data_IF_932857321528
#
_entry.id   IF_932857321528
#
_cell.length_a   1.000
_cell.length_b   1.000
_cell.length_c   1.000
_cell.angle_alpha   90.00
_cell.angle_beta   90.00
_cell.angle_gamma   90.00
#
_symmetry.space_group_name_H-M   'P 1'
#
loop_
_entity.id
_entity.type
_entity.pdbx_description
1 polymer ?
#
# COMPACT_ATOMS: atom_id res chain seq x y z
N UNK A 1 -18.41 20.09 -13.06
CA UNK A 1 -17.10 19.64 -13.53
C UNK A 1 -16.37 18.81 -13.01
N UNK A 2 -17.43 17.56 -13.01
CA UNK A 2 -16.76 16.40 -12.24
C UNK A 2 -16.79 15.35 -13.13
N UNK A 3 -18.23 15.60 -13.95
CA UNK A 3 -17.90 14.35 -15.36
C UNK A 3 -17.27 14.12 -16.23
N UNK A 4 -16.64 15.41 -16.82
CA UNK A 4 -15.33 14.96 -17.65
C UNK A 4 -13.97 14.44 -16.69
N UNK A 5 -14.27 14.50 -15.89
CA UNK A 5 -13.06 14.01 -15.12
C UNK A 5 -12.98 12.57 -15.10
N UNK A 6 -14.10 12.44 -15.12
CA UNK A 6 -14.55 10.83 -14.66
C UNK A 6 -14.17 10.19 -15.91
N UNK A 7 -15.06 10.54 -17.31
CA UNK A 7 -14.92 10.01 -18.40
C UNK A 7 -13.38 9.89 -18.87
N UNK A 8 -12.07 11.13 -18.03
CA UNK A 8 -10.54 10.66 -18.45
C UNK A 8 -9.69 9.60 -17.16
N UNK A 9 -10.70 9.65 -16.28
CA UNK A 9 -10.25 8.68 -15.40
C UNK A 9 -10.66 6.76 -15.95
N UNK A 10 -11.64 6.55 -16.64
CA UNK A 10 -12.54 5.41 -17.01
C UNK A 10 -11.42 5.14 -18.56
N UNK A 11 -11.74 6.42 -19.19
CA UNK A 11 -10.83 6.28 -20.64
C UNK A 11 -9.33 5.96 -20.39
N UNK A 12 -8.83 6.58 -19.19
CA UNK A 12 -7.40 6.52 -18.98
C UNK A 12 -6.61 5.16 -17.91
N UNK A 13 -7.38 4.35 -18.23
CA UNK A 13 -7.30 2.36 -17.82
C UNK A 13 -6.04 2.19 -18.59
N UNK A 14 -5.17 2.65 -19.55
CA UNK A 14 -3.77 2.31 -19.99
C UNK A 14 -2.67 3.37 -19.82
N UNK A 15 -2.27 3.06 -18.75
CA UNK A 15 -0.81 3.96 -17.80
C UNK A 15 0.00 3.60 -16.93
N UNK A 16 1.14 2.80 -17.26
CA UNK A 16 2.58 2.40 -16.96
C UNK A 16 2.75 3.23 -15.83
N UNK A 17 2.29 2.09 -14.39
CA UNK A 17 3.27 2.84 -13.40
C UNK A 17 4.54 2.05 -13.22
N UNK A 18 5.72 2.50 -13.40
CA UNK A 18 6.84 2.07 -13.44
C UNK A 18 7.46 1.30 -12.35
N UNK A 19 6.66 1.22 -11.32
CA UNK A 19 7.27 0.14 -10.42
C UNK A 19 6.39 -0.95 -10.22
N UNK A 20 4.88 -1.11 -11.14
CA UNK A 20 4.16 -1.75 -11.26
C UNK A 20 4.37 -2.85 -12.71
N UNK A 21 5.32 -2.04 -13.03
CA UNK A 21 5.24 -2.74 -14.70
C UNK A 21 5.70 -4.07 -15.55
N UNK A 22 6.22 -4.69 -14.47
CA UNK A 22 6.40 -6.56 -14.65
C UNK A 22 5.21 -7.46 -13.68
N UNK A 23 4.24 -6.61 -13.68
CA UNK A 23 2.95 -6.89 -13.06
C UNK A 23 1.90 -7.19 -13.93
N UNK A 24 2.33 -5.93 -15.15
CA UNK A 24 1.16 -6.06 -16.15
C UNK A 24 1.59 -6.56 -17.44
N UNK A 25 2.27 -7.46 -17.58
CA UNK A 25 2.17 -8.57 -18.53
C UNK A 25 1.81 -10.25 -17.89
N UNK A 26 1.64 -10.76 -16.67
CA UNK A 26 0.91 -11.43 -16.22
C UNK A 26 -0.20 -11.85 -16.36
N UNK A 27 -1.04 -12.38 -16.81
CA UNK A 27 -2.84 -12.99 -17.63
C UNK A 27 -3.21 -13.25 -16.64
N UNK A 28 -2.67 -13.89 -15.16
CA UNK A 28 -3.63 -14.78 -14.68
C UNK A 28 -3.29 -15.12 -13.02
N UNK A 29 -4.29 -14.94 -12.05
CA UNK A 29 -4.69 -14.89 -10.50
C UNK A 29 -3.59 -14.46 -9.72
N UNK A 30 -3.98 -12.96 -9.06
CA UNK A 30 -3.26 -12.28 -8.30
C UNK A 30 -3.63 -12.80 -6.84
N UNK A 31 -2.34 -13.80 -6.01
CA UNK A 31 -2.68 -14.19 -4.71
C UNK A 31 -1.96 -12.85 -3.85
N UNK A 32 -3.62 -12.49 -2.61
CA UNK A 32 -2.95 -11.63 -1.55
C UNK A 32 -2.68 -12.54 -0.41
N UNK A 33 -1.61 -12.61 -0.18
CA UNK A 33 -1.02 -13.16 1.38
C UNK A 33 -1.12 -11.60 2.18
N UNK A 34 -1.65 -11.93 2.98
CA UNK A 34 -1.75 -10.62 3.94
C UNK A 34 -1.26 -10.74 5.55
N UNK A 35 -0.18 -10.69 5.89
CA UNK A 35 -0.05 -10.58 7.26
C UNK A 35 -0.74 -9.89 8.28
N UNK A 36 -0.78 -10.99 9.14
CA UNK A 36 -1.67 -10.86 10.35
C UNK A 36 -1.37 -9.27 11.44
N UNK A 37 -2.15 -8.46 12.01
CA UNK A 37 -2.30 -7.29 12.87
C UNK A 37 -0.88 -7.61 13.93
N UNK A 38 -0.10 -8.51 13.76
CA UNK A 38 1.26 -8.87 14.40
C UNK A 38 2.49 -8.81 13.27
N UNK A 39 1.88 -8.27 12.40
CA UNK A 39 3.36 -8.62 11.61
C UNK A 39 4.84 -8.50 11.89
N UNK A 40 4.68 -7.17 12.28
CA UNK A 40 5.96 -6.37 13.49
C UNK A 40 6.24 -7.45 14.53
N UNK A 41 5.59 -7.58 15.24
CA UNK A 41 5.82 -8.50 16.62
C UNK A 41 6.59 -9.89 16.01
N UNK A 42 6.36 -10.19 14.71
CA UNK A 42 7.38 -11.34 14.14
C UNK A 42 9.41 -11.34 13.75
N UNK A 43 9.55 -9.44 14.29
CA UNK A 43 10.80 -9.31 13.94
C UNK A 43 11.51 -9.06 15.64
N UNK A 44 12.62 -9.93 16.02
CA UNK A 44 13.13 -9.40 17.16
C UNK A 44 13.98 -7.78 17.14
N UNK A 45 13.86 -7.51 18.21
CA UNK A 45 14.42 -6.06 18.69
C UNK A 45 16.13 -6.03 18.93
N UNK A 46 17.24 -5.55 18.36
CA UNK A 46 18.21 -5.76 19.10
C UNK A 46 18.16 -5.88 20.50
N UNK A 47 19.15 -6.54 21.09
CA UNK A 47 18.79 -6.89 22.62
C UNK A 47 19.29 -5.08 23.03
N UNK A 48 20.35 -4.74 22.71
CA UNK A 48 21.05 -3.47 23.02
C UNK A 48 19.36 -2.15 22.68
N UNK A 49 18.52 -2.49 22.10
CA UNK A 49 17.64 -1.77 21.49
C UNK A 49 16.52 -1.81 22.49
N UNK A 50 16.27 -3.16 22.99
CA UNK A 50 15.09 -3.22 24.15
C UNK A 50 14.61 -2.41 24.87
N UNK A 51 15.69 -1.96 25.86
CA UNK A 51 15.23 -0.95 26.98
C UNK A 51 14.64 0.44 25.95
N UNK A 52 14.92 0.69 24.83
CA UNK A 52 14.25 2.12 24.37
C UNK A 52 12.99 1.88 23.86
N UNK A 53 12.51 0.29 23.78
CA UNK A 53 11.29 0.64 23.76
C UNK A 53 10.10 0.83 24.66
N UNK A 54 10.55 1.06 25.92
CA UNK A 54 9.88 1.12 27.19
C UNK A 54 8.77 2.00 27.21
N UNK A 55 7.40 1.23 27.61
CA UNK A 55 6.29 1.67 27.95
C UNK A 55 5.79 1.63 29.39
N UNK A 56 5.67 2.77 30.04
CA UNK A 56 4.95 3.01 31.18
C UNK A 56 3.31 2.87 31.59
N UNK A 57 3.05 1.80 32.25
CA UNK A 57 1.83 1.19 32.51
C UNK A 57 1.25 1.65 34.04
N UNK A 58 0.18 2.21 33.98
CA UNK A 58 -0.08 2.12 35.84
C UNK A 58 0.59 0.89 36.45
N UNK A 59 0.81 -0.47 36.16
CA UNK A 59 1.24 -1.25 36.66
C UNK A 59 2.89 -1.45 36.66
N UNK A 60 3.45 -0.25 36.03
CA UNK A 60 4.84 -0.65 35.84
C UNK A 60 5.94 -0.14 34.86
N UNK A 61 6.81 -0.30 34.32
CA UNK A 61 7.64 -0.59 33.37
C UNK A 61 7.88 -1.58 32.53
N UNK A 62 7.82 -1.45 31.08
CA UNK A 62 7.65 -2.52 30.53
C UNK A 62 8.18 -2.42 28.89
N UNK A 63 9.36 -3.59 28.56
CA UNK A 63 10.11 -3.06 27.46
C UNK A 63 9.64 -4.61 26.57
N UNK A 64 9.93 -4.08 24.91
CA UNK A 64 9.37 -5.13 24.19
C UNK A 64 10.48 -5.67 23.38
N UNK A 65 10.50 -7.43 23.25
CA UNK A 65 11.80 -8.04 22.52
C UNK A 65 11.11 -8.20 21.63
N UNK A 66 10.10 -7.55 21.09
CA UNK A 66 9.68 -7.85 19.31
C UNK A 66 9.19 -6.23 18.92
N UNK A 67 9.46 -6.25 17.92
CA UNK A 67 9.13 -4.65 17.01
C UNK A 67 7.78 -4.13 17.23
N UNK A 68 7.36 -3.11 18.22
CA UNK A 68 6.10 -2.75 18.23
C UNK A 68 5.66 -1.78 16.83
N UNK A 69 3.95 -1.74 16.42
CA UNK A 69 3.48 -0.35 16.38
C UNK A 69 3.92 1.16 17.07
N UNK A 70 4.13 1.38 16.21
CA UNK A 70 4.45 3.21 16.80
C UNK A 70 6.09 3.39 16.59
N UNK A 71 6.92 2.60 16.34
CA UNK A 71 8.48 2.94 16.13
C UNK A 71 8.89 3.44 14.65
N UNK A 72 9.28 4.32 14.62
CA UNK A 72 9.09 5.45 13.43
C UNK A 72 10.12 4.46 12.18
N UNK A 73 11.29 3.39 12.53
CA UNK A 73 11.65 2.71 11.70
C UNK A 73 10.78 1.17 11.37
N UNK A 74 9.92 0.93 11.87
CA UNK A 74 9.38 -0.34 12.00
C UNK A 74 8.76 -0.65 10.60
N UNK A 75 8.23 0.44 10.01
CA UNK A 75 7.89 -0.15 8.61
C UNK A 75 9.07 -0.27 7.37
N UNK A 76 9.84 0.61 7.54
CA UNK A 76 11.07 0.64 6.91
C UNK A 76 12.13 -0.92 7.02
N UNK A 77 12.48 -1.34 8.33
CA UNK A 77 13.16 -2.32 8.47
C UNK A 77 11.75 -3.97 8.42
N UNK A 78 10.98 -3.87 8.36
CA UNK A 78 9.63 -4.75 7.56
C UNK A 78 9.92 -4.81 6.38
N UNK A 79 9.83 -3.88 5.56
CA UNK A 79 9.99 -4.13 4.14
C UNK A 79 11.54 -4.60 3.90
N UNK A 80 12.30 -4.07 4.37
CA UNK A 80 14.08 -4.83 3.72
C UNK A 80 14.08 -6.40 4.26
N UNK A 81 13.46 -6.59 5.52
CA UNK A 81 13.45 -7.94 5.76
C UNK A 81 12.62 -8.69 4.87
N UNK A 82 11.25 -8.38 5.02
CA UNK A 82 10.42 -9.11 3.73
C UNK A 82 11.05 -9.13 2.36
N UNK A 83 11.86 -7.80 1.94
CA UNK A 83 12.52 -7.99 0.73
C UNK A 83 13.57 -9.21 0.25
N UNK A 84 14.21 -9.15 2.04
CA UNK A 84 15.13 -10.45 1.91
C UNK A 84 14.42 -11.64 1.80
N UNK A 85 13.60 -12.11 2.25
CA UNK A 85 12.47 -13.08 2.72
C UNK A 85 12.06 -13.35 0.79
N UNK A 86 11.76 -12.40 0.13
CA UNK A 86 11.37 -12.92 -1.07
C UNK A 86 12.08 -12.91 -2.13
N UNK A 87 13.78 -12.69 -1.72
CA UNK A 87 14.27 -12.41 -2.93
C UNK A 87 14.46 -13.88 -3.37
N UNK A 88 14.93 -13.08 -4.73
CA UNK A 88 14.78 -14.61 -5.85
C UNK A 88 13.76 -15.07 -6.31
N UNK A 89 12.65 -15.21 -5.92
CA UNK A 89 11.21 -15.62 -5.74
C UNK A 89 10.81 -14.66 -7.38
N UNK A 90 10.06 -14.93 -8.39
CA UNK A 90 9.69 -14.73 -9.55
C UNK A 90 8.18 -14.44 -9.43
N UNK A 91 7.84 -13.56 -9.94
CA UNK A 91 6.48 -13.15 -9.90
C UNK A 91 6.13 -12.62 -8.49
N UNK A 92 6.95 -12.61 -7.50
CA UNK A 92 6.52 -12.39 -6.28
C UNK A 92 6.63 -10.72 -5.66
N UNK A 93 5.87 -10.01 -5.48
CA UNK A 93 5.69 -9.07 -4.97
C UNK A 93 5.83 -8.25 -3.49
N UNK A 94 6.12 -8.24 -3.11
CA UNK A 94 6.00 -8.09 -1.41
C UNK A 94 6.19 -6.22 -1.08
N UNK A 95 5.24 -5.58 -0.28
CA UNK A 95 4.64 -4.45 0.24
C UNK A 95 4.08 -4.35 1.70
N UNK A 96 5.73 -4.16 2.58
CA UNK A 96 5.14 -4.14 3.81
C UNK A 96 4.48 -5.54 4.39
N UNK A 97 3.10 -5.15 4.67
CA UNK A 97 2.52 -6.49 5.36
C UNK A 97 1.65 -7.45 4.01
N UNK A 98 1.74 -7.03 3.00
CA UNK A 98 1.11 -7.45 1.73
C UNK A 98 2.01 -7.92 0.58
N UNK A 99 1.79 -9.34 0.71
CA UNK A 99 2.60 -10.20 -0.77
C UNK A 99 1.69 -10.06 -1.69
N UNK A 100 1.91 -10.36 -2.63
CA UNK A 100 1.22 -10.23 -4.24
C UNK A 100 2.26 -11.23 -4.83
N UNK A 101 1.51 -11.82 -5.41
CA UNK A 101 1.81 -13.42 -6.21
C UNK A 101 0.81 -13.24 -7.83
N UNK A 102 2.23 -12.71 -8.70
CA UNK A 102 1.26 -12.89 -10.19
C UNK A 102 2.19 -13.99 -10.92
N UNK A 103 1.04 -14.89 -11.60
CA UNK A 103 1.91 -16.03 -12.87
C UNK A 103 0.79 -15.59 -14.02
N UNK A 104 1.47 -16.16 -15.41
CA UNK A 104 1.61 -16.84 -16.21
C UNK A 104 -0.24 -17.86 -16.25
N UNK A 105 0.33 -18.80 -15.64
CA UNK A 105 -0.70 -20.02 -15.82
C UNK A 105 -0.63 -20.74 -14.38
N UNK A 106 -1.61 -21.10 -13.65
CA UNK A 106 -2.02 -22.19 -12.17
C UNK A 106 -0.47 -22.55 -12.50
N UNK A 107 0.29 -23.28 -13.13
CA UNK A 107 1.25 -24.26 -12.69
C UNK A 107 2.84 -23.46 -11.93
N UNK A 108 2.84 -22.54 -12.81
CA UNK A 108 3.79 -21.63 -12.41
C UNK A 108 3.23 -20.63 -11.46
N UNK A 109 1.94 -20.46 -11.09
CA UNK A 109 1.43 -19.97 -9.72
C UNK A 109 1.66 -21.22 -8.55
N UNK A 110 1.43 -22.25 -8.84
CA UNK A 110 1.40 -23.11 -7.48
C UNK A 110 3.02 -23.53 -7.46
N UNK A 111 3.51 -23.35 -8.52
CA UNK A 111 5.49 -23.12 -8.26
C UNK A 111 5.81 -22.17 -7.47
N UNK A 112 5.05 -21.00 -7.74
CA UNK A 112 5.85 -19.91 -7.22
C UNK A 112 4.88 -19.51 -5.58
N UNK A 113 3.82 -20.18 -5.21
CA UNK A 113 3.20 -20.49 -3.87
C UNK A 113 3.95 -21.48 -3.15
N UNK A 114 4.47 -22.45 -3.71
CA UNK A 114 5.35 -23.38 -2.49
C UNK A 114 6.41 -22.84 -2.32
N UNK A 115 7.47 -22.20 -3.40
CA UNK A 115 8.63 -21.71 -2.87
C UNK A 115 8.62 -20.48 -2.09
N UNK A 116 7.49 -19.64 -1.98
CA UNK A 116 7.42 -18.73 -1.05
C UNK A 116 6.70 -19.46 -0.03
N UNK A 117 6.00 -20.29 0.79
CA UNK A 117 5.68 -20.59 1.24
C UNK A 117 6.80 -21.58 2.53
N UNK A 118 7.36 -22.25 1.73
CA UNK A 118 8.81 -23.10 2.03
C UNK A 118 9.82 -21.53 2.48
N UNK A 119 9.37 -20.85 1.60
CA UNK A 119 10.76 -19.32 2.16
C UNK A 119 10.20 -18.74 3.54
N UNK A 120 8.52 -18.74 3.45
CA UNK A 120 8.07 -18.07 5.27
C UNK A 120 8.30 -19.24 6.19
N UNK A 121 7.86 -20.42 5.46
CA UNK A 121 8.86 -21.40 6.95
C UNK A 121 10.10 -21.81 7.28
N UNK A 122 11.09 -21.62 6.34
CA UNK A 122 12.46 -21.47 6.76
C UNK A 122 12.47 -19.85 7.44
N UNK A 123 12.07 -18.89 7.54
CA UNK A 123 12.11 -17.62 8.42
C UNK A 123 11.31 -17.57 9.48
N UNK A 124 10.34 -18.76 9.79
CA UNK A 124 9.55 -19.19 11.04
C UNK A 124 8.34 -17.26 10.51
N UNK A 125 8.10 -17.74 9.70
CA UNK A 125 7.03 -16.52 9.15
C UNK A 125 5.40 -16.89 9.43
N UNK A 126 4.45 -16.47 10.16
CA UNK A 126 2.89 -17.09 10.20
C UNK A 126 2.37 -16.47 9.38
N UNK A 127 1.33 -16.59 8.32
CA UNK A 127 0.07 -15.96 7.92
C UNK A 127 -1.18 -16.15 8.19
N UNK A 128 -2.16 -15.50 8.15
CA UNK A 128 -3.31 -15.93 8.80
C UNK A 128 -4.32 -16.13 7.40
N UNK A 129 -4.54 -17.40 7.12
CA UNK A 129 -5.47 -17.84 5.95
C UNK A 129 -6.35 -16.98 5.56
N UNK A 130 -7.45 -16.67 6.99
CA UNK A 130 -8.33 -16.02 6.82
C UNK A 130 -8.74 -14.43 6.26
N UNK A 131 -7.03 -14.06 5.92
CA UNK A 131 -7.12 -12.69 5.50
C UNK A 131 -6.32 -13.38 3.64
N UNK A 132 -6.05 -14.10 3.35
CA UNK A 132 -5.19 -14.62 2.59
C UNK A 132 -6.28 -14.43 1.27
N UNK A 133 -5.89 -14.31 0.00
CA UNK A 133 -7.00 -14.79 -1.07
C UNK A 133 -6.87 -15.35 -2.38
N UNK A 134 -7.08 -16.65 -2.58
CA UNK A 134 -6.06 -17.55 -3.66
C UNK A 134 -6.62 -17.81 -5.07
N UNK A 135 -6.36 -17.50 -6.13
CA UNK A 135 -6.77 -17.72 -7.31
C UNK A 135 -7.93 -17.20 -7.83
N UNK A 136 -7.52 -15.56 -8.08
CA UNK A 136 -8.79 -14.91 -8.15
C UNK A 136 -8.05 -13.89 -9.73
N UNK A 137 -9.09 -14.26 -10.23
CA UNK A 137 -9.28 -12.76 -11.53
C UNK A 137 -8.74 -11.43 -11.34
N UNK A 138 -9.79 -10.75 -10.05
CA UNK A 138 -9.61 -9.58 -9.45
C UNK A 138 -9.40 -9.51 -8.25
N UNK A 139 -8.19 -9.02 -8.40
CA UNK A 139 -8.03 -8.51 -6.39
C UNK A 139 -7.83 -7.26 -6.06
N UNK A 140 -8.38 -6.85 -4.85
CA UNK A 140 -8.20 -5.45 -3.67
C UNK A 140 -6.57 -5.88 -3.25
N UNK A 141 -5.50 -4.78 -3.95
CA UNK A 141 -4.34 -4.50 -3.42
C UNK A 141 -3.98 -3.47 -3.15
N UNK A 142 -3.18 -2.57 -2.37
CA UNK A 142 -2.41 -1.49 -1.96
C UNK A 142 -2.93 -0.15 -2.67
N UNK A 143 -5.22 -0.11 -2.23
CA UNK A 143 -5.99 0.32 -2.51
C UNK A 143 -6.26 0.50 -4.20
N UNK A 144 -5.93 -0.25 -4.73
CA UNK A 144 -6.40 -0.79 -6.17
C UNK A 144 -6.68 -2.12 -6.24
N UNK A 145 -7.55 -1.83 -7.35
CA UNK A 145 -7.88 -3.38 -8.36
C UNK A 145 -7.44 -3.44 -9.59
N UNK A 146 -6.69 -4.87 -9.42
CA UNK A 146 -5.66 -5.44 -9.91
C UNK A 146 -6.13 -6.47 -10.79
N UNK A 147 -6.31 -6.69 -11.92
CA UNK A 147 -6.69 -7.75 -12.91
C UNK A 147 -5.56 -7.76 -13.73
N UNK A 148 -6.13 -9.54 -14.61
CA UNK A 148 -5.27 -9.57 -16.35
C UNK A 148 -5.49 -8.25 -17.20
N UNK A 149 -6.57 -7.02 -16.91
CA UNK A 149 -6.73 -6.07 -17.72
C UNK A 149 -5.32 -4.83 -17.32
N UNK A 150 -5.49 -5.23 -16.35
CA UNK A 150 -4.10 -3.83 -15.10
C UNK A 150 -4.48 -3.72 -13.85
N UNK A 151 -4.47 -2.49 -13.62
CA UNK A 151 -4.46 -1.58 -12.73
C UNK A 151 -5.55 -0.86 -12.38
N UNK A 152 -6.78 -0.64 -11.70
CA UNK A 152 -7.68 0.17 -12.03
C UNK A 152 -8.08 0.85 -10.32
N UNK A 153 -8.39 1.86 -10.24
CA UNK A 153 -9.39 2.41 -9.11
C UNK A 153 -9.97 1.72 -8.80
N UNK A 154 -9.78 1.68 -7.00
CA UNK A 154 -10.84 0.93 -5.92
C UNK A 154 -12.58 1.76 -6.31
N UNK A 155 -13.44 1.14 -6.91
CA UNK A 155 -15.14 2.09 -6.95
C UNK A 155 -15.46 2.81 -5.73
N UNK A 156 -15.00 2.47 -4.98
CA UNK A 156 -15.64 2.89 -3.32
C UNK A 156 -14.43 4.74 -3.32
N UNK A 157 -13.43 4.49 -3.77
CA UNK A 157 -12.54 5.77 -3.66
C UNK A 157 -13.15 6.72 -4.99
N UNK A 158 -13.62 6.34 -6.18
CA UNK A 158 -13.80 6.92 -7.13
C UNK A 158 -15.46 7.72 -6.64
N UNK A 159 -15.85 6.68 -6.22
CA UNK A 159 -17.50 7.44 -5.30
C UNK A 159 -17.17 8.43 -4.20
N UNK A 160 -16.09 8.57 -3.75
CA UNK A 160 -15.62 9.20 -2.61
C UNK A 160 -15.51 10.46 -3.18
N UNK A 161 -14.36 10.29 -4.32
CA UNK A 161 -14.03 11.70 -5.24
C UNK A 161 -15.46 12.19 -5.98
N UNK A 162 -15.78 11.45 -6.39
CA UNK A 162 -17.02 11.59 -7.35
C UNK A 162 -17.77 12.58 -6.17
N UNK A 163 -18.42 12.23 -5.15
CA UNK A 163 -19.63 12.59 -4.47
C UNK A 163 -18.31 14.30 -3.06
N UNK A 164 -17.45 14.03 -3.32
CA UNK A 164 -16.79 14.91 -2.34
C UNK A 164 -17.60 16.11 -2.74
N UNK A 165 -17.83 17.26 -1.44
CA UNK A 165 -18.44 18.32 -1.61
C UNK A 165 -17.48 19.49 -2.37
N UNK A 166 -17.97 20.75 -2.91
CA UNK A 166 -17.06 21.31 -3.69
C UNK A 166 -16.17 22.39 -2.24
N UNK A 167 -14.97 21.99 -2.53
CA UNK A 167 -14.11 22.77 -1.70
C UNK A 167 -14.52 24.05 -1.09
N UNK A 168 -14.68 24.56 -0.24
CA UNK A 168 -15.21 25.62 0.02
C UNK A 168 -14.32 26.33 1.45
N UNK A 169 -13.11 25.48 1.41
CA UNK A 169 -11.95 25.74 2.25
C UNK A 169 -10.65 25.39 2.45
N UNK A 170 -9.55 26.09 2.12
CA UNK A 170 -8.10 25.62 1.87
C UNK A 170 -8.31 24.53 2.53
N UNK A 171 -8.65 24.04 3.76
CA UNK A 171 -8.43 21.83 4.36
C UNK A 171 -8.80 21.21 3.38
N UNK A 172 -10.38 21.72 2.90
CA UNK A 172 -11.21 20.71 2.26
C UNK A 172 -10.27 20.82 0.86
N UNK A 173 -9.62 21.58 0.70
CA UNK A 173 -9.25 21.61 -0.98
C UNK A 173 -7.56 20.73 -1.22
N UNK A 174 -7.44 21.21 0.11
CA UNK A 174 -5.89 20.01 0.20
C UNK A 174 -6.38 18.57 0.32
N UNK A 175 -7.10 18.17 1.17
CA UNK A 175 -7.49 17.21 1.35
C UNK A 175 -8.39 16.37 -0.34
N UNK A 176 -9.45 17.54 -1.13
CA UNK A 176 -9.39 16.73 -2.28
C UNK A 176 -8.29 16.32 -3.33
N UNK A 177 -7.37 17.23 -3.41
CA UNK A 177 -6.49 17.24 -3.69
C UNK A 177 -5.52 16.05 -3.55
N UNK A 178 -5.58 15.94 -2.49
CA UNK A 178 -4.69 14.75 -1.68
C UNK A 178 -5.20 13.22 -1.77
N UNK A 179 -6.93 13.19 -1.98
CA UNK A 179 -7.37 12.15 -2.70
C UNK A 179 -7.25 11.54 -4.44
N UNK A 180 -7.12 12.93 -4.70
CA UNK A 180 -6.75 13.03 -6.35
C UNK A 180 -5.89 12.66 -6.47
N UNK A 181 -4.40 13.35 -6.44
CA UNK A 181 -3.03 12.85 -6.05
C UNK A 181 -3.14 11.28 -6.04
N UNK A 182 -3.72 10.47 -5.16
CA UNK A 182 -3.64 8.93 -5.12
C UNK A 182 -3.58 8.37 -6.22
N UNK A 183 -4.37 8.72 -7.17
CA UNK A 183 -4.60 8.03 -8.66
C UNK A 183 -4.00 8.80 -9.37
N UNK A 184 -3.24 10.41 -9.25
CA UNK A 184 -2.65 10.75 -10.21
C UNK A 184 -2.09 9.75 -11.81
N UNK A 185 -1.25 8.88 -11.03
CA UNK A 185 -0.69 7.70 -12.32
C UNK A 185 -1.88 7.41 -13.27
N UNK A 186 -3.07 7.31 -13.12
CA UNK A 186 -3.84 6.07 -13.83
C UNK A 186 -4.61 7.54 -14.22
N UNK A 187 -4.27 9.05 -14.08
CA UNK A 187 -4.83 10.10 -15.10
C UNK A 187 -4.33 10.62 -15.84
N UNK A 188 -4.89 10.69 -17.19
CA UNK A 188 -3.58 11.46 -18.13
C UNK A 188 -3.39 12.95 -17.95
N UNK A 189 -2.45 13.19 -18.16
CA UNK A 189 -1.91 14.77 -18.06
C UNK A 189 -2.58 15.13 -16.48
N UNK A 190 -2.62 14.43 -15.44
CA UNK A 190 -3.29 15.17 -14.01
C UNK A 190 -2.50 16.52 -13.84
N UNK A 191 -0.95 16.48 -14.18
CA UNK A 191 -0.17 17.61 -13.60
C UNK A 191 -1.02 18.93 -13.84
N UNK A 192 -1.21 18.68 -15.73
CA UNK A 192 -2.14 19.90 -16.27
C UNK A 192 -3.76 20.43 -15.65
N UNK A 193 -4.26 19.12 -15.66
CA UNK A 193 -5.63 19.75 -14.86
C UNK A 193 -5.42 19.67 -13.24
N UNK A 194 -4.73 19.72 -12.70
CA UNK A 194 -4.57 20.29 -11.08
C UNK A 194 -3.92 21.29 -10.83
N UNK A 195 -2.78 21.58 -11.88
CA UNK A 195 -2.21 23.00 -12.22
C UNK A 195 -2.63 23.84 -11.51
N UNK A 196 -3.95 24.52 -12.36
CA UNK A 196 -4.64 25.85 -11.52
C UNK A 196 -5.04 25.64 -9.98
N UNK A 197 -5.45 24.36 -9.14
CA UNK A 197 -5.69 23.78 -7.97
C UNK A 197 -4.38 23.85 -7.50
N UNK A 198 -3.39 23.90 -7.56
CA UNK A 198 -2.04 23.98 -7.11
C UNK A 198 -1.86 25.47 -6.78
N UNK A 199 -1.33 26.00 -8.23
CA UNK A 199 -1.33 27.00 -7.95
C UNK A 199 -2.38 28.57 -7.13
N UNK A 200 -3.40 27.81 -7.17
CA UNK A 200 -4.63 28.73 -6.23
C UNK A 200 -3.91 27.97 -4.82
N UNK A 201 -3.12 27.63 -4.27
CA UNK A 201 -2.67 26.69 -2.88
C UNK A 201 -1.03 27.66 -2.68
N UNK A 202 -0.50 27.91 -4.13
CA UNK A 202 1.22 28.64 -3.48
C UNK A 202 0.64 29.87 -3.16
N UNK A 203 1.75 30.41 -1.28
CA UNK A 203 1.09 30.96 -0.86
C UNK A 203 0.26 31.16 0.33
N UNK A 204 -0.74 30.05 0.08
CA UNK A 204 -1.69 29.68 1.35
C UNK A 204 -1.07 28.68 2.02
N UNK A 205 0.00 28.97 3.18
CA UNK A 205 0.33 28.43 4.06
C UNK A 205 -0.87 28.17 5.48
N UNK A 206 -0.70 27.01 6.00
CA UNK A 206 -1.35 26.70 7.26
C UNK A 206 -0.64 27.57 8.53
N UNK A 207 -1.50 28.41 9.24
CA UNK A 207 -1.62 28.91 10.32
C UNK A 207 0.12 27.69 11.07
N UNK A 208 0.89 28.28 11.66
CA UNK A 208 1.56 27.24 11.96
C UNK A 208 0.85 27.05 13.60
N UNK A 209 1.60 25.34 14.38
CA UNK A 209 0.39 25.22 15.27
C UNK A 209 1.61 26.43 16.35
N UNK A 210 0.62 27.13 16.99
CA UNK A 210 1.77 27.30 18.15
C UNK A 210 2.59 26.41 19.04
N UNK A 211 3.51 26.53 19.06
CA UNK A 211 4.79 25.52 20.12
C UNK A 211 4.40 25.06 21.14
N UNK A 212 3.89 23.74 21.63
CA UNK A 212 3.58 23.35 22.43
C UNK A 212 4.28 24.16 23.49
N UNK A 213 3.40 24.25 24.87
CA UNK A 213 4.39 25.19 25.83
C UNK A 213 5.76 23.66 26.65
#
# INVERSE_FOLDING_TARGET
MAQPLLKMLLEGQKTRAVHFRSIFTMTEFSVLIAWRVKAFHQIPIASEDIHKTAIRTPFGLFESTRMQFGLCNAASTFQSFIDEVTRGLKGVYAFINDILIASQNVQEHTTNLRALFERLDYYGLTIKPSKCTFGVDNLKCLGFQVSSEGISPLPDLVNAIQNFPRPNTLTQLRRFLGMYNFYRRLIPKAAHILAPLIKFLDGHTNKKKPSRP
#
